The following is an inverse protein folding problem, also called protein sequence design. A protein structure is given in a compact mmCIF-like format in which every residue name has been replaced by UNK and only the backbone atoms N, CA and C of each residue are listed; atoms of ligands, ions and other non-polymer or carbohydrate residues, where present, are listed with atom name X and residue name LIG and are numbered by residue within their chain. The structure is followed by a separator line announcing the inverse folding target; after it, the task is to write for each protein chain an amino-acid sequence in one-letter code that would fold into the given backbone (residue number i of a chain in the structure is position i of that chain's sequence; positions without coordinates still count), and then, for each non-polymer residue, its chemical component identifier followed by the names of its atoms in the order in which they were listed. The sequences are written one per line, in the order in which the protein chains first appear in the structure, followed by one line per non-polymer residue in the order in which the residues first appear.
data_IF_663147626776
#
_entry.id   IF_663147626776
#
_cell.length_a   1.000
_cell.length_b   1.000
_cell.length_c   1.000
_cell.angle_alpha   90.00
_cell.angle_beta   90.00
_cell.angle_gamma   90.00
#
_symmetry.space_group_name_H-M   'P 1'
#
loop_
_entity.id
_entity.type
_entity.pdbx_description
1 polymer ?
#
# COMPACT_ATOMS: atom_id res chain seq x y z
N UNK A 1 -26.01 -15.01 9.23
CA UNK A 1 -24.35 -13.98 8.81
C UNK A 1 -23.59 -15.26 9.35
N UNK A 2 -23.06 -15.47 8.16
CA UNK A 2 -21.57 -16.72 8.15
C UNK A 2 -20.60 -15.68 8.02
N UNK A 3 -19.75 -15.41 9.22
CA UNK A 3 -18.91 -14.87 9.95
C UNK A 3 -17.55 -15.47 8.47
N UNK A 4 -16.91 -14.80 7.65
CA UNK A 4 -16.46 -15.15 6.66
C UNK A 4 -14.71 -14.89 7.29
N UNK A 5 -15.01 -16.62 7.45
CA UNK A 5 -13.29 -16.96 7.88
C UNK A 5 -12.37 -16.18 6.62
N UNK A 6 -11.26 -15.50 7.20
CA UNK A 6 -9.96 -15.14 5.92
C UNK A 6 -9.20 -16.47 6.28
N UNK A 7 -9.06 -16.64 4.83
CA UNK A 7 -8.57 -18.20 4.75
C UNK A 7 -6.71 -17.67 5.22
N UNK A 8 -6.06 -18.64 5.04
CA UNK A 8 -4.98 -18.71 5.80
C UNK A 8 -3.73 -18.08 5.31
N UNK A 9 -3.02 -16.75 5.79
CA UNK A 9 -2.15 -15.81 5.09
C UNK A 9 -3.02 -14.87 4.47
N UNK A 10 -3.76 -14.78 4.09
CA UNK A 10 -4.79 -13.38 3.79
C UNK A 10 -4.10 -11.97 4.10
N UNK A 11 -3.86 -10.96 3.17
CA UNK A 11 -3.09 -9.55 3.87
C UNK A 11 -3.24 -9.18 4.75
N UNK A 12 -2.50 -8.76 5.55
CA UNK A 12 -2.70 -7.61 7.05
C UNK A 12 -2.85 -5.92 6.19
N UNK A 13 -4.23 -5.46 7.19
CA UNK A 13 -4.33 -4.33 6.68
C UNK A 13 -2.62 -3.71 6.37
N UNK A 14 -2.63 -2.55 5.66
CA UNK A 14 -1.61 -1.56 6.05
C UNK A 14 -2.05 -0.27 6.56
N UNK A 15 -3.22 0.28 7.03
CA UNK A 15 -3.31 0.85 7.72
C UNK A 15 -5.01 0.23 8.56
N UNK A 16 -4.89 0.31 9.85
CA UNK A 16 -6.02 0.03 11.04
C UNK A 16 -6.65 1.50 11.47
N UNK A 17 -7.05 2.27 10.12
CA UNK A 17 -8.16 3.39 10.52
C UNK A 17 -8.87 3.20 11.57
N UNK A 18 -8.88 4.08 12.62
CA UNK A 18 -9.75 3.34 13.94
C UNK A 18 -10.74 2.50 13.64
N UNK A 19 -10.41 1.10 13.90
CA UNK A 19 -10.94 -0.32 14.52
C UNK A 19 -11.79 -0.59 13.59
N UNK A 20 -12.95 -0.06 12.92
CA UNK A 20 -14.29 -0.28 11.98
C UNK A 20 -13.88 -0.08 10.83
N UNK A 21 -12.64 0.29 9.92
CA UNK A 21 -12.72 0.03 8.79
C UNK A 21 -10.75 0.77 8.60
N UNK A 22 -10.16 -1.22 8.26
CA UNK A 22 -9.40 -1.44 7.83
C UNK A 22 -8.76 -0.92 6.51
N UNK A 23 -7.36 -0.40 6.20
CA UNK A 23 -7.67 -0.47 4.52
C UNK A 23 -6.31 -1.66 4.26
N UNK A 24 -6.52 -1.73 3.08
CA UNK A 24 -5.34 -3.22 2.65
C UNK A 24 -4.89 -2.73 1.24
N UNK A 25 -4.00 -3.02 1.02
CA UNK A 25 -2.83 -2.83 -0.18
C UNK A 25 -3.72 -3.67 -1.09
N UNK A 26 -4.42 -3.00 -2.73
CA UNK A 26 -4.89 -3.35 -3.03
C UNK A 26 -3.93 -4.94 -3.75
N UNK A 27 -2.65 -4.34 -4.76
CA UNK A 27 -2.42 -4.69 -4.94
C UNK A 27 -2.00 -6.28 -4.11
N UNK A 28 -1.42 -6.25 -2.70
CA UNK A 28 -1.35 -7.14 -2.11
C UNK A 28 -2.40 -8.51 -2.03
N UNK A 29 -3.44 -7.71 -2.12
CA UNK A 29 -4.74 -9.19 -1.93
C UNK A 29 -5.05 -9.27 -3.62
N UNK A 30 -4.53 -8.56 -4.42
CA UNK A 30 -4.71 -9.23 -5.54
C UNK A 30 -3.77 -10.68 -6.18
N UNK A 31 -2.58 -10.40 -5.68
CA UNK A 31 -1.94 -11.15 -5.71
C UNK A 31 -1.70 -12.33 -4.65
N UNK A 32 -2.77 -12.15 -3.81
CA UNK A 32 -3.07 -13.15 -2.84
C UNK A 32 -3.92 -14.34 -3.77
N UNK A 33 -5.18 -13.50 -4.25
CA UNK A 33 -6.09 -14.29 -5.03
C UNK A 33 -5.81 -15.02 -5.83
N UNK A 34 -4.98 -14.71 -6.62
CA UNK A 34 -4.16 -15.25 -8.06
C UNK A 34 -3.55 -16.58 -7.51
N UNK A 35 -2.03 -16.23 -7.15
CA UNK A 35 -1.64 -16.96 -5.85
C UNK A 35 -2.60 -18.84 -5.18
N UNK A 36 -3.89 -17.95 -4.89
CA UNK A 36 -4.79 -19.16 -4.71
C UNK A 36 -6.26 -19.77 -5.28
N UNK A 37 -5.65 -19.27 -6.99
CA UNK A 37 -6.38 -19.61 -7.54
C UNK A 37 -7.49 -19.05 -7.58
N UNK A 38 -8.07 -18.20 -7.28
CA UNK A 38 -9.25 -17.65 -7.29
C UNK A 38 -9.48 -16.76 -8.24
N UNK A 39 -8.85 -16.38 -8.96
CA UNK A 39 -8.39 -15.45 -10.12
C UNK A 39 -7.86 -16.00 -10.68
N UNK A 40 -7.90 -16.12 -12.00
CA UNK A 40 -6.55 -17.20 -13.03
C UNK A 40 -5.98 -15.71 -13.83
N UNK A 41 -6.39 -15.11 -14.25
CA UNK A 41 -5.61 -13.37 -14.82
C UNK A 41 -4.69 -13.17 -14.22
N UNK A 42 -3.54 -12.89 -15.07
CA UNK A 42 -2.48 -12.60 -14.37
C UNK A 42 -1.66 -11.41 -14.68
N UNK A 43 -2.65 -10.68 -15.79
CA UNK A 43 -2.85 -9.12 -16.10
C UNK A 43 -3.58 -8.36 -14.84
N UNK A 44 -4.15 -9.21 -14.23
CA UNK A 44 -4.98 -8.57 -13.44
C UNK A 44 -4.17 -8.08 -11.76
N UNK A 45 -2.94 -9.06 -11.77
CA UNK A 45 -1.81 -8.95 -10.95
C UNK A 45 -0.72 -7.65 -10.98
N UNK A 46 -0.68 -7.59 -12.24
CA UNK A 46 0.24 -6.69 -13.20
C UNK A 46 -0.13 -4.76 -13.00
N UNK A 47 -1.40 -4.90 -13.77
CA UNK A 47 -2.35 -3.67 -13.35
C UNK A 47 -2.43 -3.22 -11.69
N UNK A 48 -2.68 -4.18 -10.98
CA UNK A 48 -2.80 -3.67 -9.29
C UNK A 48 -1.22 -3.31 -8.61
N UNK A 49 -0.01 -3.84 -9.64
CA UNK A 49 1.28 -3.39 -9.42
C UNK A 49 1.22 -2.09 -9.65
N UNK A 50 1.19 -2.33 -10.96
CA UNK A 50 1.45 -1.01 -11.80
C UNK A 50 0.49 0.68 -11.25
N UNK A 51 -0.54 0.21 -10.80
CA UNK A 51 -1.62 1.46 -10.23
C UNK A 51 -1.07 1.72 -8.74
N UNK A 52 -0.84 0.61 -7.93
CA UNK A 52 0.59 0.98 -6.69
C UNK A 52 1.34 1.57 -6.29
N UNK A 53 2.10 1.56 -7.69
CA UNK A 53 3.53 2.36 -8.21
C UNK A 53 3.29 3.46 -8.53
N UNK A 54 1.88 4.14 -9.56
CA UNK A 54 1.68 5.31 -9.60
C UNK A 54 0.96 5.69 -8.04
N UNK A 55 -0.14 5.19 -7.46
CA UNK A 55 -0.24 6.25 -6.21
C UNK A 55 0.71 6.59 -5.29
N UNK A 56 1.99 5.52 -5.28
CA UNK A 56 3.19 5.81 -4.68
C UNK A 56 4.14 6.97 -4.96
N UNK A 57 4.22 7.36 -6.73
CA UNK A 57 4.90 8.24 -7.48
C UNK A 57 3.71 9.63 -7.28
N UNK A 58 2.65 9.75 -7.07
CA UNK A 58 1.50 10.49 -6.95
C UNK A 58 1.74 11.57 -5.20
N UNK A 59 1.40 10.49 -4.85
CA UNK A 59 2.31 10.84 -3.14
C UNK A 59 3.64 11.30 -2.89
N UNK A 60 4.86 10.65 -3.41
CA UNK A 60 5.83 11.73 -3.47
C UNK A 60 5.67 12.92 -4.20
N UNK A 61 4.70 12.96 -5.37
CA UNK A 61 4.90 14.52 -5.91
C UNK A 61 4.10 15.48 -5.52
N UNK A 62 3.01 14.61 -4.13
CA UNK A 62 2.46 15.56 -3.32
C UNK A 62 2.74 16.77 -2.73
N UNK A 63 3.33 17.74 -3.17
CA UNK A 63 3.22 18.92 -1.88
C UNK A 63 3.71 18.79 -0.65
N UNK A 64 2.06 18.41 0.22
CA UNK A 64 1.84 18.40 1.59
C UNK A 64 2.74 17.16 2.08
N UNK A 65 2.63 15.94 1.36
CA UNK A 65 3.28 14.49 1.52
C UNK A 65 4.75 14.75 2.14
N UNK A 66 5.13 16.11 0.46
CA UNK A 66 6.44 16.18 0.77
C UNK A 66 6.92 17.08 2.17
N UNK A 67 6.10 17.36 2.53
CA UNK A 67 6.75 18.96 3.25
C UNK A 67 6.44 18.11 5.00
N UNK A 68 5.38 16.84 4.95
CA UNK A 68 5.19 16.63 6.08
C UNK A 68 6.53 15.40 6.14
N UNK A 69 7.24 14.96 5.18
CA UNK A 69 7.61 13.91 5.11
C UNK A 69 9.22 14.24 5.61
N UNK A 70 9.39 15.82 4.69
CA UNK A 70 10.88 17.35 5.18
C UNK A 70 10.83 16.91 6.87
N UNK A 71 10.03 17.51 7.28
CA UNK A 71 9.53 18.21 8.91
C UNK A 71 9.86 16.63 9.95
N UNK A 72 9.56 15.73 8.90
CA UNK A 72 9.57 13.90 9.97
C UNK A 72 11.39 13.65 9.97
N UNK A 73 11.72 14.25 9.01
CA UNK A 73 13.31 13.78 8.40
C UNK A 73 14.01 14.93 9.66
N UNK A 74 14.05 15.71 9.19
CA UNK A 74 14.49 17.11 10.32
C UNK A 74 14.42 16.66 12.00
N UNK A 75 12.88 16.38 12.06
CA UNK A 75 13.01 16.19 13.44
C UNK A 75 13.94 14.87 13.95
N UNK A 76 13.99 13.71 13.28
CA UNK A 76 14.60 12.73 13.04
C UNK A 76 16.20 12.86 13.43
N UNK A 77 16.76 14.07 13.02
CA UNK A 77 17.55 14.81 12.73
C UNK A 77 18.51 14.38 11.34
N UNK A 78 18.01 13.77 9.94
CA UNK A 78 18.20 13.63 8.74
C UNK A 78 18.40 14.70 8.56
N UNK A 79 19.32 15.84 7.89
CA UNK A 79 19.38 16.68 6.71
C UNK A 79 19.81 15.91 5.50
N UNK A 80 18.96 15.91 4.70
CA UNK A 80 18.99 15.44 3.20
C UNK A 80 20.18 16.31 2.79
N UNK A 81 21.15 15.21 2.64
CA UNK A 81 22.76 16.05 1.97
C UNK A 81 22.60 16.16 0.71
N UNK A 82 22.18 17.24 0.18
CA UNK A 82 22.34 18.14 -1.45
C UNK A 82 23.09 17.10 -2.26
N UNK A 83 22.46 16.33 -3.06
CA UNK A 83 22.59 15.82 -4.11
C UNK A 83 23.18 17.10 -5.12
N UNK A 84 23.95 17.48 -5.50
CA UNK A 84 24.08 18.72 -6.54
C UNK A 84 24.03 17.77 -7.84
#
# INVERSE_FOLDING_TARGET
WTVGERRKSFPHPIMRLAEKSPLWSWAEVVNWLYHNKIISDDRAVEDALFLANINAALEECDQQTRKIRHNLLEKMGYQERHIR
#
